data_IF_634881328368
#
_entry.id   IF_634881328368
#
_cell.length_a   1.000
_cell.length_b   1.000
_cell.length_c   1.000
_cell.angle_alpha   90.00
_cell.angle_beta   90.00
_cell.angle_gamma   90.00
#
_symmetry.space_group_name_H-M   'P 1'
#
loop_
_entity.id
_entity.type
_entity.pdbx_description
1 polymer ?
#
# COMPACT_ATOMS: atom_id res chain seq x y z
N UNK A 1 36.62 5.80 -70.37
CA UNK A 1 35.75 4.90 -69.78
C UNK A 1 34.86 5.88 -68.34
N UNK A 2 33.79 6.18 -68.91
CA UNK A 2 32.68 6.32 -67.95
C UNK A 2 32.25 5.56 -67.44
N UNK A 3 32.13 5.79 -65.58
CA UNK A 3 31.39 4.90 -64.60
C UNK A 3 30.81 6.12 -63.58
N UNK A 4 29.36 6.49 -63.62
CA UNK A 4 28.56 7.58 -62.99
C UNK A 4 28.28 6.25 -61.43
N UNK A 5 28.63 6.51 -60.50
CA UNK A 5 28.32 6.13 -58.93
C UNK A 5 27.22 7.14 -58.81
N UNK A 6 25.94 6.32 -59.17
CA UNK A 6 24.46 6.88 -58.53
C UNK A 6 24.26 6.46 -57.23
N UNK A 7 24.06 7.98 -56.29
CA UNK A 7 23.56 7.86 -55.35
C UNK A 7 22.12 7.17 -54.53
N UNK A 8 21.84 6.25 -53.74
CA UNK A 8 21.38 5.88 -53.07
C UNK A 8 20.97 5.74 -51.48
N UNK A 9 20.79 7.09 -51.16
CA UNK A 9 20.28 7.06 -49.54
C UNK A 9 19.39 6.51 -49.82
N UNK A 10 19.10 5.34 -48.64
CA UNK A 10 18.46 4.75 -47.99
C UNK A 10 17.77 5.33 -47.26
N UNK A 11 16.20 5.84 -46.84
CA UNK A 11 15.56 6.85 -46.15
C UNK A 11 15.23 5.48 -45.85
N UNK A 12 15.23 5.23 -44.54
CA UNK A 12 14.57 3.91 -43.35
C UNK A 12 13.43 5.03 -42.57
N UNK A 13 12.55 5.45 -43.40
CA UNK A 13 11.16 5.46 -42.59
C UNK A 13 10.99 4.27 -41.32
N UNK A 14 11.29 4.69 -40.27
CA UNK A 14 11.25 3.77 -39.24
C UNK A 14 9.46 4.30 -38.51
N UNK A 15 8.95 3.53 -39.46
CA UNK A 15 7.17 2.98 -38.48
C UNK A 15 7.51 2.12 -37.32
N UNK A 16 7.54 2.78 -36.54
CA UNK A 16 6.96 2.51 -35.07
C UNK A 16 5.89 1.21 -35.14
N UNK A 17 5.83 -0.07 -35.46
CA UNK A 17 5.23 -0.69 -35.32
C UNK A 17 5.18 -1.40 -34.30
N UNK A 18 3.71 -0.49 -33.60
CA UNK A 18 3.27 -0.96 -32.07
C UNK A 18 2.60 -2.45 -32.44
N UNK A 19 3.66 -3.51 -31.36
CA UNK A 19 3.22 -4.23 -31.18
C UNK A 19 1.55 -5.08 -30.60
N UNK A 20 1.19 -5.28 -31.62
CA UNK A 20 0.14 -5.98 -31.20
C UNK A 20 -0.26 -7.38 -30.13
N UNK A 21 -0.90 -7.61 -29.38
CA UNK A 21 -1.33 -8.52 -28.56
C UNK A 21 -0.84 -8.97 -27.65
N UNK A 22 -0.25 -8.60 -26.79
CA UNK A 22 -0.52 -9.72 -25.29
C UNK A 22 -1.86 -9.81 -24.97
N UNK A 23 -2.77 -10.93 -24.94
CA UNK A 23 -3.79 -11.43 -23.97
C UNK A 23 -3.88 -10.49 -22.27
N UNK A 24 -3.88 -8.91 -22.47
CA UNK A 24 -4.18 -8.32 -21.27
C UNK A 24 -5.83 -8.86 -20.81
N UNK A 25 -5.47 -9.75 -20.36
CA UNK A 25 -6.57 -9.70 -19.01
C UNK A 25 -6.86 -8.49 -17.58
N UNK A 26 -7.67 -7.41 -18.78
CA UNK A 26 -7.42 -6.09 -17.93
C UNK A 26 -8.11 -6.07 -16.84
N UNK A 27 -7.51 -6.47 -15.64
CA UNK A 27 -7.86 -6.27 -14.42
C UNK A 27 -7.84 -4.56 -14.47
N UNK A 28 -9.08 -4.35 -14.23
CA UNK A 28 -9.08 -2.62 -14.11
C UNK A 28 -8.60 -2.25 -12.36
N UNK A 29 -7.32 -1.52 -13.02
CA UNK A 29 -6.79 -1.08 -11.58
C UNK A 29 -8.07 -0.60 -10.75
N UNK A 30 -7.95 -0.92 -9.27
CA UNK A 30 -8.70 0.00 -8.68
C UNK A 30 -8.37 1.28 -8.63
N UNK A 31 -9.65 2.11 -8.19
CA UNK A 31 -9.43 3.40 -8.39
C UNK A 31 -8.71 3.53 -6.67
N UNK A 32 -8.49 4.68 -6.70
CA UNK A 32 -7.80 5.15 -5.38
C UNK A 32 -8.98 5.61 -4.33
N UNK A 33 -10.43 5.82 -5.03
CA UNK A 33 -10.90 6.56 -4.07
C UNK A 33 -11.89 4.46 -3.40
N UNK A 34 -11.74 4.01 -4.58
CA UNK A 34 -12.00 2.46 -4.39
C UNK A 34 -11.01 1.92 -3.23
N UNK A 35 -9.99 1.94 -3.55
CA UNK A 35 -9.14 1.76 -2.52
C UNK A 35 -8.98 2.16 -1.28
N UNK A 36 -9.23 3.35 -1.13
CA UNK A 36 -9.39 3.88 0.38
C UNK A 36 -10.71 3.59 0.94
N UNK A 37 -12.03 3.07 0.27
CA UNK A 37 -13.23 2.69 0.88
C UNK A 37 -12.58 0.91 1.45
N UNK A 38 -11.69 0.14 0.87
CA UNK A 38 -11.63 -1.18 1.01
C UNK A 38 -10.87 -0.93 2.17
N UNK A 39 -9.90 -0.26 2.29
CA UNK A 39 -9.11 0.23 3.81
C UNK A 39 -9.55 0.06 4.86
N UNK A 40 -10.81 0.62 4.92
CA UNK A 40 -11.53 1.28 5.55
C UNK A 40 -12.37 0.14 6.13
N UNK A 41 -12.92 -0.37 5.79
CA UNK A 41 -13.56 -2.00 5.72
C UNK A 41 -12.53 -2.81 7.00
N UNK A 42 -11.28 -2.52 7.18
CA UNK A 42 -11.19 -3.46 7.73
C UNK A 42 -9.93 -3.30 9.29
N UNK A 43 -9.59 -3.66 10.18
CA UNK A 43 -8.68 -3.37 10.84
C UNK A 43 -7.60 -4.34 10.64
N UNK A 44 -5.98 -3.39 9.70
CA UNK A 44 -4.76 -4.44 9.85
C UNK A 44 -3.93 -4.78 10.81
N UNK A 45 -3.79 -5.75 10.62
CA UNK A 45 -2.61 -6.35 11.75
C UNK A 45 -1.42 -6.88 11.27
N UNK A 46 -0.48 -6.50 11.74
CA UNK A 46 1.16 -7.21 11.62
C UNK A 46 1.73 -7.58 12.90
N UNK A 47 2.41 -8.81 12.63
CA UNK A 47 3.25 -9.06 14.34
C UNK A 47 4.61 -9.12 13.83
N UNK A 48 5.65 -8.54 14.26
CA UNK A 48 6.87 -8.68 13.79
C UNK A 48 7.51 -9.90 14.76
N UNK A 49 8.40 -10.74 13.51
CA UNK A 49 8.85 -12.20 14.35
C UNK A 49 9.37 -11.92 15.59
N UNK A 50 10.11 -10.93 15.96
CA UNK A 50 10.19 -10.70 17.43
C UNK A 50 9.49 -10.39 18.52
N UNK A 51 8.33 -10.41 18.07
CA UNK A 51 7.29 -9.60 19.03
C UNK A 51 6.02 -10.59 18.92
N UNK A 52 5.51 -10.47 20.13
CA UNK A 52 3.99 -11.38 20.25
C UNK A 52 2.58 -10.04 20.25
N UNK A 53 3.47 -8.50 20.20
CA UNK A 53 2.26 -7.65 20.13
C UNK A 53 2.09 -7.56 18.43
N UNK A 54 0.69 -7.49 18.24
CA UNK A 54 0.96 -6.85 16.78
C UNK A 54 1.02 -5.39 16.49
N UNK A 55 1.06 -4.81 15.56
CA UNK A 55 1.08 -3.36 15.17
C UNK A 55 -0.33 -3.32 14.37
N UNK A 56 -1.40 -2.25 14.56
CA UNK A 56 -2.81 -2.58 13.91
C UNK A 56 -2.81 -0.87 13.32
N UNK A 57 -2.96 -1.25 11.65
CA UNK A 57 -3.81 -0.52 10.96
C UNK A 57 -5.07 0.12 10.86
N UNK A 58 -5.73 0.93 11.30
CA UNK A 58 -6.90 1.28 11.09
C UNK A 58 -6.96 2.78 10.02
N UNK A 59 -8.02 2.79 8.99
CA UNK A 59 -8.29 3.59 8.34
C UNK A 59 -9.70 4.54 8.62
N UNK A 60 -9.19 5.67 8.26
CA UNK A 60 -10.97 6.61 8.31
C UNK A 60 -11.14 7.29 6.78
N UNK A 61 -11.73 8.06 6.63
CA UNK A 61 -11.81 8.82 4.99
C UNK A 61 -10.95 9.72 4.73
N UNK A 62 -9.93 10.45 5.95
CA UNK A 62 -8.83 11.19 5.96
C UNK A 62 -8.02 11.25 6.76
N UNK A 63 -7.98 9.72 8.06
CA UNK A 63 -6.76 9.31 8.78
C UNK A 63 -6.71 7.96 9.01
N UNK A 64 -5.32 8.08 8.76
CA UNK A 64 -5.07 6.32 9.61
C UNK A 64 -4.55 6.30 10.83
N UNK A 65 -4.69 5.29 11.99
CA UNK A 65 -4.53 5.21 13.11
C UNK A 65 -3.80 3.72 13.05
N UNK A 66 -2.47 4.44 13.37
CA UNK A 66 -1.63 3.37 13.90
C UNK A 66 -1.25 2.71 15.36
N UNK A 67 -1.55 1.84 15.91
CA UNK A 67 -1.83 1.29 17.45
C UNK A 67 -0.68 -0.12 17.72
N UNK A 68 -0.18 -0.09 18.63
CA UNK A 68 0.55 -1.17 19.21
C UNK A 68 0.71 -1.18 20.83
N UNK A 69 -0.74 -1.21 21.21
CA UNK A 69 -0.85 -1.70 22.91
C UNK A 69 -0.77 -0.13 23.82
N UNK A 70 0.32 1.07 23.27
CA UNK A 70 0.35 1.51 24.34
C UNK A 70 -0.02 2.70 23.23
N UNK A 71 0.73 3.88 22.87
CA UNK A 71 0.26 5.50 22.56
C UNK A 71 -0.42 4.94 21.12
N UNK A 72 -1.70 5.57 20.62
CA UNK A 72 -1.97 5.68 19.78
C UNK A 72 -1.41 6.63 19.33
N UNK A 73 -1.24 6.48 17.75
CA UNK A 73 -0.14 7.10 16.66
C UNK A 73 -1.23 7.76 15.55
N UNK A 74 -1.82 8.85 15.00
CA UNK A 74 -2.95 9.38 14.15
C UNK A 74 -2.20 10.05 13.38
N UNK A 75 -2.41 9.91 11.75
CA UNK A 75 -2.22 11.50 11.10
C UNK A 75 -3.33 11.59 9.97
N UNK A 76 -2.94 12.39 9.00
CA UNK A 76 -4.25 12.15 7.90
C UNK A 76 -3.06 11.39 6.91
N UNK A 77 -3.74 11.14 5.72
CA UNK A 77 -3.19 10.05 4.48
C UNK A 77 -3.92 10.73 3.61
N UNK A 78 -3.52 10.53 2.63
CA UNK A 78 -3.98 10.30 1.22
C UNK A 78 -3.59 9.00 0.26
N UNK A 79 -4.07 8.89 -0.71
CA UNK A 79 -3.56 7.52 -1.36
C UNK A 79 -3.16 8.54 -2.87
N UNK A 80 -1.68 8.17 -3.55
CA UNK A 80 -1.51 8.68 -4.36
C UNK A 80 -0.46 7.05 -5.07
N UNK A 81 -0.96 6.86 -6.47
CA UNK A 81 -0.34 5.76 -7.43
C UNK A 81 -0.47 4.61 -6.45
N UNK A 82 -1.19 4.02 -5.59
CA UNK A 82 -0.93 2.73 -5.10
C UNK A 82 0.38 2.98 -3.91
N UNK A 83 0.47 4.48 -3.91
CA UNK A 83 1.53 4.58 -2.94
C UNK A 83 0.26 5.35 -1.12
N UNK A 84 0.31 4.97 -0.28
CA UNK A 84 0.02 5.68 0.99
C UNK A 84 0.72 6.71 1.27
N UNK A 85 0.62 8.25 1.31
CA UNK A 85 1.33 9.23 1.45
C UNK A 85 0.22 9.91 2.86
N UNK A 86 1.22 9.85 3.90
CA UNK A 86 0.64 10.19 5.36
C UNK A 86 1.42 11.71 5.69
N UNK A 87 0.46 12.80 6.19
CA UNK A 87 0.69 14.25 6.24
C UNK A 87 1.44 14.31 7.83
N UNK A 88 2.80 15.19 7.59
CA UNK A 88 3.40 15.79 8.92
C UNK A 88 2.80 16.73 9.48
N UNK A 89 2.71 17.15 10.69
CA UNK A 89 3.37 15.92 11.80
C UNK A 89 1.96 14.91 11.76
N UNK A 90 3.30 13.32 12.04
CA UNK A 90 2.26 12.88 12.86
C UNK A 90 2.36 12.74 13.77
N UNK A 91 0.97 12.82 14.81
CA UNK A 91 0.52 13.16 16.16
C UNK A 91 0.35 11.83 16.89
N UNK A 92 0.67 11.85 18.29
CA UNK A 92 0.88 10.77 19.69
C UNK A 92 0.46 10.32 20.70
N UNK A 93 -0.53 10.26 21.55
CA UNK A 93 -0.74 10.35 22.99
C UNK A 93 0.12 10.69 24.17
N UNK A 94 1.68 10.15 23.22
CA UNK A 94 2.87 10.01 24.24
C UNK A 94 2.83 9.71 25.70
N UNK A 95 1.62 9.33 26.07
CA UNK A 95 2.09 8.39 27.50
C UNK A 95 3.46 7.55 27.54
N UNK A 96 3.59 7.16 28.60
CA UNK A 96 5.24 6.33 29.06
C UNK A 96 4.74 5.01 28.82
N UNK A 97 4.95 4.12 28.12
CA UNK A 97 5.36 2.77 28.02
C UNK A 97 6.49 1.74 28.27
N UNK A 98 6.45 0.53 28.36
CA UNK A 98 7.89 -0.40 28.07
C UNK A 98 8.56 -0.16 26.95
N UNK A 99 9.55 -0.34 27.22
CA UNK A 99 10.67 0.02 26.30
C UNK A 99 10.16 -0.65 24.82
N UNK A 100 10.07 -1.71 25.21
CA UNK A 100 9.68 -2.72 23.98
C UNK A 100 8.17 -2.47 23.18
N UNK A 101 7.50 -1.47 23.52
CA UNK A 101 6.60 -0.98 23.40
C UNK A 101 6.92 0.53 22.61
N UNK A 102 7.45 1.14 22.68
CA UNK A 102 7.97 2.48 22.49
C UNK A 102 8.96 2.12 21.22
N UNK A 103 9.92 1.43 21.24
CA UNK A 103 10.67 1.04 20.34
C UNK A 103 9.28 -0.13 19.09
N UNK A 104 8.22 -0.06 18.93
CA UNK A 104 7.89 -0.46 18.12
C UNK A 104 6.65 0.61 17.32
N UNK A 105 6.45 2.01 18.64
CA UNK A 105 5.56 3.31 18.06
C UNK A 105 6.24 4.07 17.22
N UNK A 106 8.13 3.81 17.55
CA UNK A 106 8.80 4.70 17.00
C UNK A 106 8.97 4.24 15.28
N UNK A 107 9.02 3.04 15.38
CA UNK A 107 9.03 1.88 14.01
C UNK A 107 8.13 2.12 13.26
N UNK A 108 6.83 2.02 13.60
CA UNK A 108 5.76 2.30 12.56
C UNK A 108 5.63 3.87 12.31
N UNK A 109 5.82 4.95 13.47
CA UNK A 109 5.70 6.26 13.00
C UNK A 109 7.01 6.45 11.70
N UNK A 110 8.10 5.88 12.01
CA UNK A 110 9.64 6.32 11.06
C UNK A 110 9.07 5.30 9.59
N UNK A 111 8.53 4.76 9.85
CA UNK A 111 7.31 3.43 8.55
C UNK A 111 6.71 4.90 7.89
N UNK A 112 6.20 5.53 8.61
CA UNK A 112 5.08 6.20 7.82
C UNK A 112 5.82 7.99 7.64
N UNK A 113 6.10 7.86 8.07
CA UNK A 113 7.17 9.25 7.41
C UNK A 113 7.97 9.70 6.22
N UNK A 114 7.68 8.74 5.62
CA UNK A 114 8.02 8.43 3.96
C UNK A 114 6.87 8.06 3.07
N UNK A 115 6.62 7.94 1.83
CA UNK A 115 5.72 7.74 0.88
C UNK A 115 5.99 5.75 1.19
N UNK A 116 4.84 5.13 1.40
CA UNK A 116 4.61 3.41 1.42
C UNK A 116 4.04 3.24 0.35
N UNK A 117 4.80 2.29 -0.41
CA UNK A 117 3.79 1.72 -1.59
C UNK A 117 3.49 0.81 -1.21
N UNK A 118 2.02 0.28 -1.74
CA UNK A 118 1.44 -0.98 -1.12
C UNK A 118 0.47 -1.23 -2.36
N UNK A 119 0.15 -2.76 -2.05
CA UNK A 119 -0.98 -3.64 -2.57
C UNK A 119 -1.96 -4.40 -1.74
N UNK A 120 -3.09 -4.28 -2.31
CA UNK A 120 -4.40 -5.51 -1.71
C UNK A 120 -4.41 -6.51 -2.48
N UNK A 121 -4.30 -7.78 -1.57
CA UNK A 121 -4.61 -9.04 -2.01
C UNK A 121 -5.48 -9.28 -1.47
N UNK A 122 -7.04 -10.00 -2.50
CA UNK A 122 -8.04 -10.68 -1.98
C UNK A 122 -7.98 -11.80 -1.93
N UNK A 123 -8.17 -12.64 -0.49
CA UNK A 123 -8.23 -13.93 -0.20
C UNK A 123 -10.05 -14.19 -0.69
N UNK A 124 -10.03 -15.76 -0.89
CA UNK A 124 -11.66 -16.21 -0.90
C UNK A 124 -11.99 -16.08 0.91
N UNK A 125 -11.02 -15.70 1.82
CA UNK A 125 -11.68 -16.30 3.15
C UNK A 125 -11.92 -15.35 3.49
N UNK A 126 -12.49 -13.99 3.13
CA UNK A 126 -12.90 -12.85 3.91
C UNK A 126 -11.52 -12.25 4.70
N UNK A 127 -10.00 -12.72 4.52
CA UNK A 127 -8.95 -12.26 5.17
C UNK A 127 -8.01 -11.60 4.14
N UNK A 128 -8.15 -10.56 3.45
CA UNK A 128 -7.59 -9.85 2.39
C UNK A 128 -5.87 -9.56 3.40
N UNK A 129 -5.42 -9.21 1.90
CA UNK A 129 -3.74 -9.04 2.58
C UNK A 129 -3.46 -7.67 2.09
N UNK A 130 -3.04 -6.77 3.13
CA UNK A 130 -2.78 -5.68 2.61
C UNK A 130 -1.10 -5.89 3.11
N UNK A 131 -0.08 -5.42 1.62
CA UNK A 131 1.11 -5.37 1.84
C UNK A 131 1.68 -4.35 1.63
N UNK A 132 2.62 -3.69 2.64
CA UNK A 132 3.10 -2.29 2.70
C UNK A 132 4.59 -2.64 2.09
N UNK A 133 5.44 -1.87 1.48
CA UNK A 133 6.74 -1.87 0.47
C UNK A 133 7.67 -0.74 1.45
N UNK A 134 8.32 -1.21 2.00
CA UNK A 134 9.58 0.01 2.16
C UNK A 134 11.03 -0.74 2.24
N UNK A 135 12.13 -0.11 1.65
CA UNK A 135 13.87 -0.71 1.56
C UNK A 135 13.78 -1.70 1.41
N UNK A 136 12.88 -2.23 0.36
CA UNK A 136 13.00 -3.39 -0.90
C UNK A 136 12.21 -4.70 0.29
N UNK A 137 12.03 -4.33 1.72
CA UNK A 137 10.70 -5.35 2.38
C UNK A 137 9.62 -5.48 2.37
N UNK A 138 8.63 -6.25 2.78
CA UNK A 138 7.54 -6.49 2.37
C UNK A 138 6.95 -6.84 4.02
N UNK A 139 5.55 -6.42 4.35
CA UNK A 139 5.13 -6.43 5.52
C UNK A 139 3.78 -6.59 5.01
N UNK A 140 3.85 -7.83 5.63
CA UNK A 140 2.00 -8.16 5.01
C UNK A 140 1.05 -8.12 6.65
N UNK A 141 0.16 -7.13 6.40
CA UNK A 141 -0.86 -7.50 7.26
C UNK A 141 -2.40 -7.92 7.15
N UNK A 142 -2.46 -8.65 7.70
CA UNK A 142 -4.01 -9.07 7.69
C UNK A 142 -5.49 -8.83 8.36
N UNK A 143 -6.01 -8.72 7.09
CA UNK A 143 -7.18 -7.58 7.55
C UNK A 143 -8.68 -8.39 8.16
N UNK A 144 -9.33 -7.98 9.51
CA UNK A 144 -10.14 -8.50 9.84
C UNK A 144 -11.60 -7.34 10.02
N UNK A 145 -12.34 -7.93 9.46
CA UNK A 145 -13.41 -6.90 9.29
C UNK A 145 -13.96 -5.82 10.43
N UNK A 146 -13.97 -4.70 10.52
CA UNK A 146 -14.45 -3.75 11.85
C UNK A 146 -15.65 -4.19 11.88
N UNK A 147 -16.15 -4.94 12.79
CA UNK A 147 -17.12 -5.60 13.74
C UNK A 147 -18.33 -5.58 12.64
N UNK A 148 -18.09 -7.23 11.92
CA UNK A 148 -19.73 -7.94 11.85
C UNK A 148 -20.35 -8.02 13.40
N UNK A 149 -21.43 -6.45 13.33
CA UNK A 149 -22.97 -7.01 13.90
C UNK A 149 -23.40 -8.75 13.44
N UNK A 150 -22.76 -9.28 13.96
CA UNK A 150 -23.64 -10.38 14.19
C UNK A 150 -25.15 -10.23 14.26
N UNK A 151 -25.71 -10.34 13.06
CA UNK A 151 -27.17 -10.01 13.74
C UNK A 151 -27.39 -11.95 13.31
N UNK A 152 -26.90 -12.72 14.42
CA UNK A 152 -27.31 -13.90 14.44
C UNK A 152 -29.24 -13.71 13.84
N UNK A 153 -29.78 -14.20 12.93
CA UNK A 153 -30.79 -14.73 12.48
C UNK A 153 -31.26 -16.25 13.45
N UNK A 154 -31.69 -15.83 14.56
CA UNK A 154 -32.79 -16.86 14.88
C UNK A 154 -33.99 -17.17 14.18
#
# INVERSE_FOLDING_TARGET
MKTNIILGIVLLLGACTKPSSSNQNSYKAMSEKDQQKFLMQYTWSYTPANSQIPIELSFTQTGIGMYSQCNIISANYRLMNNTIVVEIPITSSAIGCPTHLEHQESLIKQFFEVPVAFKIIFTKTNQPLLILSQDQQQYTFLGKINGLNTVETN
#
